data_IF_721616303995
#
_entry.id   IF_721616303995
#
_cell.length_a   1.000
_cell.length_b   1.000
_cell.length_c   1.000
_cell.angle_alpha   90.00
_cell.angle_beta   90.00
_cell.angle_gamma   90.00
#
_symmetry.space_group_name_H-M   'P 1'
#
loop_
_entity.id
_entity.type
_entity.pdbx_description
1 polymer ?
#
# COMPACT_ATOMS: atom_id res chain seq x y z
N UNK A 1 24.95 5.94 -10.85
CA UNK A 1 23.91 5.53 -11.57
C UNK A 1 22.64 5.34 -11.64
N UNK A 2 21.43 5.90 -11.90
CA UNK A 2 20.35 5.48 -11.56
C UNK A 2 19.97 4.86 -10.93
N UNK A 3 19.20 4.84 -9.62
CA UNK A 3 18.35 3.86 -8.98
C UNK A 3 17.26 3.06 -9.31
N UNK A 4 17.25 2.09 -9.92
CA UNK A 4 15.83 1.56 -10.13
C UNK A 4 14.80 1.30 -8.86
N UNK A 5 13.61 1.91 -9.25
CA UNK A 5 12.35 1.90 -8.47
C UNK A 5 11.70 0.92 -8.85
N UNK A 6 11.21 0.25 -7.72
CA UNK A 6 10.24 -1.18 -8.28
C UNK A 6 9.11 -0.94 -7.26
N UNK A 7 7.52 -0.44 -8.22
CA UNK A 7 6.50 -0.76 -6.90
C UNK A 7 6.23 -2.13 -6.92
N UNK A 8 5.79 -2.72 -5.97
CA UNK A 8 5.55 -3.93 -5.42
C UNK A 8 3.80 -3.90 -5.07
N UNK A 9 3.02 -4.01 -5.64
CA UNK A 9 1.50 -4.34 -5.40
C UNK A 9 1.04 -5.37 -4.83
N UNK A 10 1.04 -5.16 -3.32
CA UNK A 10 0.13 -6.87 -2.93
C UNK A 10 -1.07 -7.19 -3.09
N UNK A 11 -1.51 -8.25 -3.12
CA UNK A 11 -2.92 -8.75 -3.02
C UNK A 11 -2.99 -10.50 -3.04
N UNK A 12 -4.33 -10.44 -2.54
CA UNK A 12 -4.31 -12.44 -2.11
C UNK A 12 -6.16 -12.80 -2.72
N UNK A 13 -6.65 -13.56 -3.20
CA UNK A 13 -8.06 -13.66 -2.93
C UNK A 13 -8.80 -13.68 -1.82
N UNK A 14 -7.84 -14.40 -0.74
CA UNK A 14 -8.68 -14.78 0.57
C UNK A 14 -8.54 -13.49 1.35
N UNK A 15 -9.24 -12.58 1.18
CA UNK A 15 -9.37 -11.37 2.00
C UNK A 15 -10.21 -12.15 2.93
N UNK A 16 -10.46 -11.72 4.45
CA UNK A 16 -11.08 -12.40 5.67
C UNK A 16 -12.84 -11.95 5.51
N UNK A 17 -12.79 -10.44 4.90
CA UNK A 17 -13.98 -9.90 5.05
C UNK A 17 -14.73 -9.19 3.62
N UNK A 18 -14.23 -9.78 2.70
CA UNK A 18 -14.52 -9.68 1.74
C UNK A 18 -13.83 -10.28 0.97
N UNK A 19 -13.60 -11.70 0.31
CA UNK A 19 -13.09 -13.15 -0.56
C UNK A 19 -13.02 -12.22 -1.57
N UNK A 20 -12.52 -12.41 -2.54
CA UNK A 20 -12.05 -11.95 -4.46
C UNK A 20 -11.92 -10.67 -4.34
N UNK A 21 -12.07 -9.95 -3.50
CA UNK A 21 -11.94 -8.35 -3.55
C UNK A 21 -10.80 -8.03 -4.44
N UNK A 22 -10.14 -8.26 -5.11
CA UNK A 22 -9.15 -7.61 -5.64
C UNK A 22 -9.35 -7.73 -7.20
N UNK A 23 -10.15 -8.94 -7.17
CA UNK A 23 -10.89 -9.21 -9.06
C UNK A 23 -12.36 -8.55 -8.80
N UNK A 24 -13.05 -7.66 -7.99
CA UNK A 24 -14.19 -7.26 -7.75
C UNK A 24 -14.66 -6.13 -8.99
N UNK A 25 -15.35 -6.29 -9.67
CA UNK A 25 -16.04 -4.98 -10.95
C UNK A 25 -15.92 -3.71 -9.58
N UNK A 26 -15.04 -2.52 -10.05
CA UNK A 26 -15.46 -1.36 -10.17
C UNK A 26 -15.57 -0.81 -11.49
N UNK A 27 -16.53 -0.22 -11.89
CA UNK A 27 -17.05 0.84 -13.09
C UNK A 27 -16.59 0.03 -14.44
N UNK A 28 -16.32 -1.19 -14.82
CA UNK A 28 -16.48 -1.88 -15.77
C UNK A 28 -14.97 -2.57 -15.25
N UNK A 29 -14.56 -2.80 -14.64
CA UNK A 29 -12.62 -2.76 -14.51
C UNK A 29 -12.22 -3.68 -12.73
N UNK A 30 -11.85 -4.38 -12.83
CA UNK A 30 -11.19 -5.32 -11.76
C UNK A 30 -10.55 -4.30 -10.90
N UNK A 31 -10.64 -4.45 -9.38
CA UNK A 31 -9.93 -3.82 -8.59
C UNK A 31 -8.37 -3.71 -8.82
N UNK A 32 -8.20 -4.44 -8.95
CA UNK A 32 -6.71 -4.73 -9.16
C UNK A 32 -6.08 -3.87 -10.53
N UNK A 33 -6.55 -4.31 -11.46
CA UNK A 33 -6.58 -2.91 -12.69
C UNK A 33 -6.48 -1.69 -12.61
N UNK A 34 -7.41 -1.07 -11.40
CA UNK A 34 -7.36 0.40 -11.11
C UNK A 34 -6.04 0.35 -9.89
N UNK A 35 -5.67 -0.32 -8.87
CA UNK A 35 -4.59 -0.17 -8.60
C UNK A 35 -2.98 0.25 -9.38
N UNK A 36 -3.44 -0.66 -10.39
CA UNK A 36 -1.89 -1.33 -11.30
C UNK A 36 -1.74 0.21 -11.99
N UNK A 37 -3.36 0.84 -13.07
CA UNK A 37 -3.08 1.80 -13.95
C UNK A 37 -2.77 3.24 -13.21
N UNK A 38 -3.46 2.77 -11.84
CA UNK A 38 -3.25 4.22 -11.39
C UNK A 38 -1.62 4.09 -10.57
N UNK A 39 -0.67 3.11 -10.34
CA UNK A 39 0.05 3.36 -9.88
C UNK A 39 1.04 3.66 -11.06
N UNK A 40 1.14 2.99 -12.07
CA UNK A 40 1.86 3.12 -13.25
C UNK A 40 1.78 4.87 -13.94
N UNK A 41 1.07 5.40 -13.56
CA UNK A 41 1.09 6.87 -13.91
C UNK A 41 2.61 7.61 -12.78
N UNK A 42 2.81 7.30 -11.79
CA UNK A 42 4.31 8.09 -10.82
C UNK A 42 5.32 7.76 -11.91
N UNK A 43 6.11 9.02 -11.68
CA UNK A 43 7.02 9.13 -12.70
C UNK A 43 8.33 8.49 -11.94
N UNK A 44 8.19 8.59 -11.09
CA UNK A 44 9.85 7.84 -10.49
C UNK A 44 9.86 6.03 -10.49
N UNK A 45 8.62 6.11 -10.81
CA UNK A 45 8.69 4.30 -10.85
C UNK A 45 9.72 3.89 -12.75
N UNK A 46 10.29 2.72 -12.08
CA UNK A 46 11.03 1.72 -12.92
C UNK A 46 9.85 0.80 -14.00
N UNK A 47 9.25 0.25 -12.86
CA UNK A 47 8.68 -0.83 -12.47
C UNK A 47 7.23 -1.48 -11.83
N UNK A 48 6.56 -1.96 -11.95
CA UNK A 48 5.25 -1.96 -11.10
C UNK A 48 5.32 -3.69 -11.35
N UNK A 49 5.01 -4.42 -10.00
CA UNK A 49 5.17 -5.95 -10.20
C UNK A 49 3.73 -6.36 -9.39
N UNK A 50 2.91 -6.83 -9.65
CA UNK A 50 1.86 -7.63 -8.62
C UNK A 50 2.64 -8.81 -8.07
N UNK A 51 2.79 -9.10 -6.41
CA UNK A 51 2.69 -9.97 -6.04
C UNK A 51 1.97 -10.67 -5.29
N UNK A 52 1.58 -11.72 -5.23
CA UNK A 52 0.33 -12.66 -4.79
C UNK A 52 1.01 -13.88 -4.41
N UNK A 53 0.32 -15.13 -3.90
CA UNK A 53 0.82 -16.14 -3.46
C UNK A 53 1.25 -17.35 -4.54
N UNK A 54 1.29 -18.45 -3.72
CA UNK A 54 1.21 -19.81 -4.54
C UNK A 54 0.08 -20.45 -4.08
N UNK A 55 -0.66 -20.07 -3.75
CA UNK A 55 -1.98 -20.27 -2.80
C UNK A 55 -2.63 -20.70 -3.98
N UNK A 56 -3.49 -22.04 -4.42
CA UNK A 56 -4.16 -22.68 -5.82
C UNK A 56 -5.77 -21.33 -5.40
N UNK A 57 -6.23 -20.60 -4.29
CA UNK A 57 -7.01 -19.47 -4.39
C UNK A 57 -6.54 -18.70 -5.16
N UNK A 58 -5.33 -18.45 -5.58
CA UNK A 58 -4.73 -16.91 -6.41
C UNK A 58 -4.34 -17.61 -7.55
N UNK A 59 -4.66 -18.18 -8.02
CA UNK A 59 -4.72 -18.57 -9.47
C UNK A 59 -5.45 -17.93 -10.56
N UNK A 60 -7.02 -17.60 -10.45
CA UNK A 60 -7.68 -16.86 -11.03
C UNK A 60 -6.71 -15.06 -10.95
N UNK A 61 -6.02 -14.87 -9.70
CA UNK A 61 -5.51 -13.06 -10.22
C UNK A 61 -4.47 -13.72 -11.13
N UNK A 62 -3.74 -14.65 -10.96
CA UNK A 62 -2.46 -14.56 -11.38
C UNK A 62 -2.41 -15.00 -13.00
N UNK A 63 -3.73 -15.72 -13.39
CA UNK A 63 -4.71 -15.80 -15.23
C UNK A 63 -4.86 -14.68 -15.64
N UNK A 64 -5.56 -13.65 -14.36
CA UNK A 64 -6.07 -12.31 -14.64
C UNK A 64 -4.95 -11.46 -15.62
N UNK A 65 -3.58 -11.41 -14.21
CA UNK A 65 -2.28 -10.76 -14.25
C UNK A 65 -1.82 -10.94 -16.17
N UNK A 66 -1.48 -12.36 -16.10
CA UNK A 66 -1.27 -12.96 -17.85
C UNK A 66 -2.07 -12.54 -18.76
N UNK A 67 -3.55 -12.30 -18.51
CA UNK A 67 -4.28 -11.68 -19.57
C UNK A 67 -4.26 -10.43 -19.74
N UNK A 68 -4.12 -9.41 -18.75
CA UNK A 68 -4.00 -8.28 -18.86
C UNK A 68 -2.91 -7.51 -18.88
N UNK A 69 -1.78 -8.26 -19.17
CA UNK A 69 -0.40 -7.95 -19.60
C UNK A 69 0.68 -7.31 -18.33
N UNK A 70 -0.12 -7.73 -16.90
CA UNK A 70 0.26 -6.98 -15.77
C UNK A 70 1.92 -7.89 -15.11
N UNK A 71 2.94 -7.44 -15.24
CA UNK A 71 3.82 -8.09 -14.31
C UNK A 71 3.61 -8.79 -13.22
N UNK A 72 3.79 -10.35 -12.52
CA UNK A 72 3.65 -10.44 -11.68
C UNK A 72 4.36 -11.27 -10.70
N UNK A 73 4.58 -11.55 -9.76
CA UNK A 73 5.29 -13.01 -8.64
C UNK A 73 4.24 -13.56 -8.22
N UNK A 74 4.43 -14.80 -7.66
CA UNK A 74 3.46 -15.79 -6.99
C UNK A 74 5.21 -15.82 -5.62
N UNK A 75 4.57 -16.39 -4.42
CA UNK A 75 5.48 -16.45 -3.01
C UNK A 75 4.33 -17.11 -1.78
N UNK A 76 5.18 -16.83 -0.92
CA UNK A 76 4.30 -17.27 0.39
C UNK A 76 3.30 -16.67 0.99
N UNK A 77 2.07 -17.70 1.19
CA UNK A 77 1.22 -16.95 1.97
C UNK A 77 1.02 -15.99 2.83
N UNK A 78 1.72 -16.68 3.98
CA UNK A 78 2.01 -16.41 5.87
C UNK A 78 3.22 -15.17 5.58
N UNK A 79 4.47 -15.54 4.64
CA UNK A 79 5.51 -14.48 4.52
C UNK A 79 5.41 -13.80 3.77
N UNK A 80 4.75 -12.43 3.97
CA UNK A 80 4.50 -11.06 2.55
C UNK A 80 5.90 -10.59 2.86
N UNK A 81 7.17 -10.44 3.76
CA UNK A 81 8.32 -9.54 3.82
C UNK A 81 8.76 -10.95 2.89
N UNK A 82 9.08 -11.81 3.33
CA UNK A 82 9.58 -13.03 2.11
C UNK A 82 9.32 -12.71 0.45
N UNK A 83 8.21 -12.96 0.28
CA UNK A 83 7.27 -12.14 -1.22
C UNK A 83 8.11 -11.18 -1.63
N UNK A 84 7.96 -9.67 -1.01
CA UNK A 84 8.45 -8.44 -1.18
C UNK A 84 9.58 -8.75 -1.50
N UNK A 85 10.71 -9.63 -0.45
CA UNK A 85 11.99 -9.76 -0.81
C UNK A 85 12.53 -10.58 -2.51
N UNK A 86 12.03 -11.65 -2.20
CA UNK A 86 12.43 -12.21 -3.41
C UNK A 86 12.02 -11.57 -5.13
N UNK A 87 10.67 -10.76 -4.88
CA UNK A 87 10.06 -9.95 -5.93
C UNK A 87 11.20 -8.88 -6.46
N UNK A 88 11.24 -7.79 -5.43
CA UNK A 88 12.22 -6.98 -5.19
C UNK A 88 13.92 -7.80 -6.05
N UNK A 89 14.37 -8.21 -5.11
CA UNK A 89 15.74 -9.57 -5.79
C UNK A 89 15.38 -9.81 -7.28
N UNK A 90 14.07 -10.31 -7.80
CA UNK A 90 14.24 -10.92 -9.05
C UNK A 90 13.92 -9.58 -9.88
N UNK A 91 13.79 -8.50 -9.87
CA UNK A 91 13.52 -7.22 -10.35
C UNK A 91 15.02 -6.48 -10.55
N UNK A 92 15.77 -7.41 -9.49
CA UNK A 92 16.79 -6.36 -9.15
C UNK A 92 16.63 -4.61 -8.74
N UNK A 93 15.57 -4.30 -7.74
CA UNK A 93 15.03 -3.14 -7.66
C UNK A 93 16.74 -2.29 -6.79
N UNK A 94 17.06 -1.34 -6.69
CA UNK A 94 17.88 -0.25 -5.69
C UNK A 94 16.91 0.03 -4.50
N UNK A 95 14.78 0.43 -4.55
CA UNK A 95 14.07 1.15 -4.17
C UNK A 95 12.94 0.09 -4.53
N UNK A 96 12.41 0.11 -3.22
CA UNK A 96 10.62 -0.52 -3.47
C UNK A 96 9.92 0.12 -2.79
N UNK A 97 8.92 0.24 -3.41
CA UNK A 97 7.85 0.95 -3.03
C UNK A 97 6.55 -0.26 -2.92
N UNK A 98 5.70 0.08 -1.78
CA UNK A 98 4.84 -0.55 -1.13
C UNK A 98 3.88 -0.56 -1.65
N UNK A 99 2.63 -0.82 -1.93
CA UNK A 99 0.70 -0.90 -2.17
C UNK A 99 0.58 -2.12 -2.17
N UNK A 100 -0.77 -1.46 -1.18
CA UNK A 100 -1.65 -2.94 -0.97
C UNK A 100 -2.96 -2.64 -2.31
N UNK A 101 -2.81 -3.93 -2.82
CA UNK A 101 -3.84 -3.75 -3.69
C UNK A 101 -5.35 -3.42 -3.58
N UNK A 102 -6.12 -3.18 -2.24
CA UNK A 102 -7.03 -2.73 -1.98
C UNK A 102 -7.13 -1.18 -1.92
N UNK A 103 -6.66 -0.26 -2.73
CA UNK A 103 -6.06 0.90 -2.30
C UNK A 103 -6.71 1.17 -4.21
N UNK A 104 -7.86 1.21 -4.56
CA UNK A 104 -7.96 1.50 -5.95
C UNK A 104 -8.09 3.29 -6.48
N UNK A 105 -7.85 4.21 -5.37
CA UNK A 105 -7.78 5.55 -5.36
C UNK A 105 -6.00 6.19 -5.22
N UNK A 106 -5.42 4.99 -5.13
CA UNK A 106 -3.73 5.74 -4.76
C UNK A 106 -3.34 6.39 -6.00
N UNK A 107 -2.73 7.35 -5.34
CA UNK A 107 -2.54 8.79 -6.32
C UNK A 107 -0.60 8.41 -6.15
N UNK A 108 -0.52 8.79 -7.97
CA UNK A 108 0.77 9.36 -8.18
C UNK A 108 1.80 9.72 -7.69
N UNK A 109 1.50 11.17 -7.37
CA UNK A 109 1.95 12.25 -6.68
C UNK A 109 2.27 11.62 -5.47
N UNK A 110 1.73 11.08 -4.39
CA UNK A 110 1.90 10.98 -3.23
C UNK A 110 2.94 9.43 -3.09
N UNK A 111 2.85 8.82 -4.64
CA UNK A 111 4.14 7.87 -5.01
C UNK A 111 5.76 8.61 -4.59
N UNK A 112 5.45 9.76 -6.09
CA UNK A 112 6.47 10.34 -6.54
C UNK A 112 7.11 10.82 -5.51
N UNK A 113 6.19 11.37 -4.29
CA UNK A 113 6.56 12.49 -3.02
C UNK A 113 7.10 11.66 -2.31
N UNK A 114 6.74 10.32 -2.25
CA UNK A 114 7.58 9.51 -1.00
C UNK A 114 8.76 8.71 -1.72
N UNK A 115 8.88 8.65 -2.64
CA UNK A 115 9.62 8.16 -3.67
C UNK A 115 11.24 9.45 -3.51
N UNK A 116 10.64 10.32 -4.06
CA UNK A 116 11.53 11.52 -3.99
C UNK A 116 12.30 11.78 -2.45
N UNK A 117 11.29 11.62 -1.98
CA UNK A 117 12.11 11.88 -0.24
C UNK A 117 13.17 11.09 0.20
N UNK A 118 12.95 9.88 -0.35
CA UNK A 118 13.23 8.83 0.10
C UNK A 118 14.80 8.70 -0.27
N UNK A 119 15.05 9.49 -1.77
CA UNK A 119 15.77 9.50 -2.61
C UNK A 119 16.78 10.70 -2.23
N UNK A 120 16.26 11.83 -1.94
CA UNK A 120 16.82 13.23 -1.97
C UNK A 120 17.68 13.17 -0.46
N UNK A 121 17.03 12.92 0.17
CA UNK A 121 17.53 12.85 1.70
C UNK A 121 18.25 11.79 2.29
N UNK A 122 18.38 11.04 1.47
CA UNK A 122 19.00 8.96 1.95
C UNK A 122 18.33 8.64 3.17
N UNK A 123 17.24 8.38 2.91
CA UNK A 123 16.40 7.77 4.17
C UNK A 123 16.27 6.16 3.82
N UNK A 124 16.30 5.62 4.75
CA UNK A 124 16.56 4.29 4.44
C UNK A 124 14.68 3.49 4.38
N UNK A 125 13.91 3.95 4.79
CA UNK A 125 12.40 3.99 4.60
C UNK A 125 11.47 5.70 5.08
N UNK A 126 10.64 5.64 4.36
CA UNK A 126 10.01 6.78 3.97
C UNK A 126 8.54 6.32 3.56
N UNK A 127 7.56 7.20 4.39
CA UNK A 127 6.39 6.57 4.47
C UNK A 127 5.09 7.67 4.60
N UNK A 128 3.83 8.00 4.02
CA UNK A 128 2.87 8.99 4.28
C UNK A 128 1.78 8.75 5.87
N UNK A 129 2.09 7.53 6.29
CA UNK A 129 1.44 7.03 7.54
C UNK A 129 1.84 6.01 8.39
N UNK A 130 2.16 6.42 9.43
CA UNK A 130 2.56 5.07 10.76
C UNK A 130 1.67 4.61 11.49
N UNK A 131 0.98 3.76 11.92
CA UNK A 131 0.39 3.78 13.38
C UNK A 131 0.70 4.35 15.12
N UNK A 132 -0.47 3.92 15.50
CA UNK A 132 -0.44 4.70 16.89
C UNK A 132 1.09 5.03 17.07
N UNK A 133 1.69 5.63 17.89
CA UNK A 133 1.15 6.80 18.43
C UNK A 133 1.05 8.00 17.40
N UNK A 134 1.60 7.90 16.19
CA UNK A 134 1.51 9.03 15.03
C UNK A 134 0.03 8.96 14.68
N UNK A 135 0.04 10.31 14.25
CA UNK A 135 -1.13 10.72 13.58
C UNK A 135 -1.31 10.20 12.31
N UNK A 136 -2.67 10.52 10.98
CA UNK A 136 -2.40 9.97 9.99
C UNK A 136 -3.27 11.11 9.39
N UNK A 137 -2.74 11.62 8.43
CA UNK A 137 -3.30 13.21 7.41
C UNK A 137 -3.84 13.21 6.22
N UNK A 138 -3.14 11.83 6.00
CA UNK A 138 -3.82 11.36 4.19
C UNK A 138 -5.18 10.30 4.77
N UNK A 139 -5.93 9.92 3.94
CA UNK A 139 -7.10 9.29 3.91
C UNK A 139 -6.72 7.67 3.66
N UNK A 140 -7.26 6.66 4.44
CA UNK A 140 -7.06 5.35 4.60
C UNK A 140 -6.99 5.01 3.20
N UNK A 141 -5.93 4.54 2.84
CA UNK A 141 -6.52 3.81 1.44
C UNK A 141 -5.31 4.84 0.50
N UNK A 142 -4.85 5.89 0.88
CA UNK A 142 -4.03 6.51 0.19
C UNK A 142 -1.95 6.04 0.57
N UNK A 143 -2.28 5.38 0.89
CA UNK A 143 -0.94 4.78 1.78
C UNK A 143 0.14 4.34 1.25
N UNK A 144 1.09 4.86 0.83
CA UNK A 144 2.44 4.31 0.38
C UNK A 144 3.93 4.80 1.33
N UNK A 145 4.34 3.08 1.09
CA UNK A 145 5.75 2.73 1.60
C UNK A 145 6.84 2.94 1.09
N UNK A 146 8.13 3.40 1.35
CA UNK A 146 9.28 2.64 0.20
C UNK A 146 10.28 2.48 1.32
N UNK A 147 11.29 1.91 0.57
CA UNK A 147 12.52 1.29 1.50
C UNK A 147 13.38 1.19 -0.04
N UNK A 148 15.04 1.76 0.99
CA UNK A 148 15.88 0.63 -0.21
C UNK A 148 15.89 -0.45 -0.06
N UNK A 149 16.27 -1.26 -0.89
CA UNK A 149 16.44 -2.67 -0.87
C UNK A 149 17.47 -3.12 -0.14
N UNK A 150 18.30 -2.25 0.40
CA UNK A 150 19.59 -2.84 1.17
C UNK A 150 18.65 -2.92 2.75
N UNK A 151 17.93 -1.93 3.20
CA UNK A 151 17.36 -2.19 4.27
C UNK A 151 16.12 -3.26 4.24
N UNK A 152 15.54 -3.13 2.91
CA UNK A 152 14.54 -4.48 3.24
C UNK A 152 15.43 -5.99 3.35
N UNK A 153 16.24 -6.25 2.99
CA UNK A 153 17.21 -7.38 2.72
C UNK A 153 17.64 -7.10 4.61
N UNK A 154 17.79 -6.27 5.06
CA UNK A 154 18.28 -6.23 5.99
C UNK A 154 16.70 -6.43 7.10
N UNK A 155 15.99 -6.29 7.04
CA UNK A 155 14.57 -6.06 7.71
C UNK A 155 14.07 -8.30 7.34
N UNK A 156 14.20 -8.66 5.62
CA UNK A 156 13.97 -10.27 5.80
C UNK A 156 14.87 -11.31 6.21
N UNK A 157 16.38 -10.11 6.66
CA UNK A 157 17.37 -11.36 7.38
C UNK A 157 16.93 -11.54 8.95
N UNK A 158 16.50 -10.46 9.56
CA UNK A 158 16.98 -10.65 10.92
C UNK A 158 15.28 -10.85 11.66
N UNK A 159 13.83 -10.20 10.49
CA UNK A 159 13.00 -9.94 11.48
C UNK A 159 12.79 -11.67 11.21
N UNK A 160 11.91 -11.72 12.76
CA UNK A 160 12.04 -13.29 13.28
C UNK A 160 10.16 -13.15 13.85
N UNK A 161 9.34 -12.24 14.09
CA UNK A 161 8.32 -12.06 14.53
C UNK A 161 7.25 -12.01 13.29
N UNK A 162 6.23 -12.81 13.64
CA UNK A 162 4.78 -13.18 12.43
C UNK A 162 4.29 -11.49 12.40
N UNK A 163 4.54 -10.73 13.42
CA UNK A 163 3.29 -9.35 12.60
C UNK A 163 4.90 -8.58 11.99
N UNK A 164 6.03 -8.62 11.60
CA UNK A 164 7.00 -8.17 10.99
C UNK A 164 7.19 -9.05 9.60
N UNK A 165 6.95 -10.05 9.34
CA UNK A 165 6.50 -11.14 8.18
C UNK A 165 5.11 -10.75 7.60
N UNK A 166 4.22 -10.55 8.47
CA UNK A 166 3.32 -10.11 7.39
C UNK A 166 3.36 -8.91 7.16
N UNK A 167 3.11 -7.93 8.10
CA UNK A 167 3.26 -6.46 8.01
C UNK A 167 4.12 -5.90 7.30
N UNK A 168 5.53 -6.66 6.94
CA UNK A 168 6.70 -6.06 6.37
C UNK A 168 7.11 -5.06 6.73
N UNK A 169 6.63 -3.80 7.07
CA UNK A 169 7.22 -2.50 7.33
C UNK A 169 7.27 -2.08 8.67
N UNK A 170 6.92 -2.48 9.82
CA UNK A 170 6.64 -2.70 11.16
C UNK A 170 8.48 -2.66 11.51
N UNK A 171 8.88 -3.65 10.98
CA UNK A 171 10.59 -3.42 11.50
C UNK A 171 11.52 -2.72 10.84
N UNK A 172 10.87 -1.90 10.04
CA UNK A 172 11.69 -0.67 10.35
C UNK A 172 11.63 0.64 11.38
N UNK A 173 9.70 0.88 11.52
CA UNK A 173 9.61 1.75 12.28
C UNK A 173 9.73 1.88 13.60
N UNK A 174 9.42 0.55 14.20
CA UNK A 174 9.19 0.04 15.20
C UNK A 174 9.81 1.05 16.65
N UNK A 175 9.06 1.81 17.61
CA UNK A 175 9.54 2.56 18.63
C UNK A 175 10.40 3.57 18.41
N UNK A 176 10.49 3.87 16.75
CA UNK A 176 11.50 5.10 16.50
C UNK A 176 10.79 6.63 16.93
N UNK A 177 11.62 7.24 17.24
CA UNK A 177 10.55 8.90 18.06
C UNK A 177 11.67 9.39 16.41
N UNK A 178 10.39 10.27 15.98
CA UNK A 178 10.31 10.93 14.90
C UNK A 178 10.17 12.81 16.31
N UNK A 179 10.66 13.41 15.17
CA UNK A 179 10.87 14.68 15.44
C UNK A 179 10.71 15.69 14.09
N UNK A 180 10.29 16.90 14.18
CA UNK A 180 9.47 17.72 13.30
C UNK A 180 10.85 18.10 12.66
N UNK A 181 10.76 17.73 11.08
CA UNK A 181 11.87 18.65 9.99
C UNK A 181 11.68 19.33 9.57
N UNK A 182 9.54 19.35 8.94
CA UNK A 182 9.19 20.60 8.66
C UNK A 182 7.40 20.86 8.75
N UNK A 183 6.36 21.16 8.71
CA UNK A 183 5.18 21.86 9.01
C UNK A 183 4.70 20.12 7.91
N UNK A 184 5.39 19.43 7.11
CA UNK A 184 4.95 18.11 5.86
C UNK A 184 5.59 17.22 6.88
N UNK A 185 6.81 17.29 7.40
CA UNK A 185 7.70 15.79 7.64
C UNK A 185 8.51 16.06 9.05
N UNK A 186 8.28 14.47 9.21
CA UNK A 186 8.96 14.37 10.76
C UNK A 186 10.18 12.62 10.42
N UNK A 187 11.51 13.14 11.13
CA UNK A 187 12.15 12.28 10.95
C UNK A 187 12.87 11.84 12.08
N UNK A 188 13.53 10.54 11.87
CA UNK A 188 13.94 9.95 13.15
C UNK A 188 14.90 8.67 12.87
N UNK A 189 15.53 7.97 13.29
CA UNK A 189 16.33 6.93 13.36
C UNK A 189 15.66 5.94 14.30
N UNK A 190 15.25 4.56 14.02
CA UNK A 190 14.91 3.81 14.90
C UNK A 190 15.64 2.76 15.41
N UNK A 191 15.47 2.41 16.46
CA UNK A 191 16.34 1.27 17.45
C UNK A 191 17.15 0.41 16.71
N UNK A 192 16.61 0.25 15.56
CA UNK A 192 17.62 -1.06 14.49
C UNK A 192 18.60 -0.11 13.59
N UNK A 193 18.51 0.95 13.74
CA UNK A 193 19.43 2.20 12.83
C UNK A 193 18.90 2.32 11.76
N UNK A 194 17.66 1.96 11.30
CA UNK A 194 16.99 2.43 10.04
C UNK A 194 16.73 4.44 9.90
N UNK A 195 17.29 4.77 9.39
CA UNK A 195 16.53 6.14 9.38
C UNK A 195 15.44 6.38 8.45
N UNK A 196 14.17 6.54 9.09
CA UNK A 196 12.72 6.98 9.05
C UNK A 196 12.31 8.19 9.11
N UNK A 197 11.38 8.50 7.76
CA UNK A 197 11.00 9.99 7.72
C UNK A 197 9.33 9.58 7.11
N UNK A 198 8.46 10.23 7.95
CA UNK A 198 7.05 10.04 7.85
C UNK A 198 6.33 11.55 7.14
N UNK A 199 5.63 12.00 5.86
CA UNK A 199 5.21 12.47 5.05
C UNK A 199 4.14 12.77 5.80
N UNK A 200 3.31 13.94 6.25
CA UNK A 200 1.97 14.44 6.50
C UNK A 200 1.47 15.47 5.54
N UNK A 201 0.30 15.22 5.74
CA UNK A 201 -0.78 16.80 4.72
C UNK A 201 -0.57 18.05 6.11
N UNK A 202 -0.72 18.43 5.46
CA UNK A 202 -0.81 20.00 6.39
C UNK A 202 -2.20 20.04 7.00
N UNK A 203 -3.39 19.87 6.41
CA UNK A 203 -4.47 19.57 7.00
C UNK A 203 -4.88 18.16 7.09
N UNK A 204 -5.56 17.76 8.07
CA UNK A 204 -5.82 16.28 8.55
C UNK A 204 -7.26 16.03 7.87
N UNK A 205 -6.76 15.04 7.30
CA UNK A 205 -7.67 14.22 6.26
C UNK A 205 -8.12 12.64 6.46
N UNK A 206 -7.22 11.89 7.93
CA UNK A 206 -7.06 10.83 8.50
C UNK A 206 -8.43 10.15 8.60
N UNK A 207 -9.13 10.47 8.66
CA UNK A 207 -10.71 10.17 8.91
C UNK A 207 -11.60 9.61 7.89
N UNK A 208 -11.17 10.06 6.73
CA UNK A 208 -11.88 9.38 5.08
C UNK A 208 -10.84 8.16 5.24
N UNK A 209 -12.21 7.53 4.96
CA UNK A 209 -11.82 5.94 4.20
C UNK A 209 -12.20 5.25 3.14
N UNK A 210 -10.97 5.25 2.26
CA UNK A 210 -10.97 4.70 0.59
C UNK A 210 -9.64 3.44 0.26
N UNK A 211 -9.96 2.52 1.06
CA UNK A 211 -9.21 1.60 1.22
C UNK A 211 -10.36 0.04 1.15
N UNK A 212 -10.87 -0.70 0.47
CA UNK A 212 -11.74 -1.74 0.52
C UNK A 212 -11.35 -3.14 1.04
N UNK A 213 -12.18 -3.27 2.31
CA UNK A 213 -12.23 -4.55 2.81
C UNK A 213 -13.60 -4.57 3.00
N UNK A 214 -14.45 -4.39 3.61
CA UNK A 214 -15.71 -4.44 3.28
C UNK A 214 -16.67 -4.49 2.07
N UNK A 215 -18.12 -5.26 1.67
CA UNK A 215 -18.77 -4.46 0.62
C UNK A 215 -19.48 -3.25 0.73
N UNK A 216 -19.19 -2.85 1.58
CA UNK A 216 -19.60 -1.18 2.13
C UNK A 216 -18.43 -0.06 1.45
N UNK A 217 -17.03 -0.22 1.50
CA UNK A 217 -15.91 0.19 1.13
C UNK A 217 -16.25 0.34 -0.75
N UNK A 218 -16.45 -1.36 -1.39
CA UNK A 218 -16.56 -1.75 -1.87
C UNK A 218 -18.00 -0.59 -2.79
N UNK A 219 -19.14 -0.57 -2.32
CA UNK A 219 -20.34 0.33 -2.79
C UNK A 219 -19.69 1.71 -3.14
N UNK A 220 -18.45 2.08 -2.17
CA UNK A 220 -18.44 3.44 -1.97
C UNK A 220 -17.65 3.65 -2.78
N UNK A 221 -16.99 3.04 -3.34
CA UNK A 221 -15.63 3.14 -4.34
C UNK A 221 -16.33 2.87 -5.75
N UNK A 222 -17.18 2.18 -5.58
CA UNK A 222 -18.21 2.24 -7.77
C UNK A 222 -18.90 3.10 -7.42
N UNK A 223 -19.39 3.85 -6.33
CA UNK A 223 -19.89 5.39 -6.50
C UNK A 223 -19.51 6.24 -6.75
N UNK A 224 -17.68 6.60 -6.68
CA UNK A 224 -16.33 7.10 -6.40
C UNK A 224 -15.86 6.88 -7.98
N UNK A 225 -16.28 5.83 -8.67
CA UNK A 225 -15.78 5.81 -9.95
C UNK A 225 -16.77 5.82 -10.89
N UNK A 226 -17.87 5.60 -10.65
CA UNK A 226 -19.07 6.35 -11.72
C UNK A 226 -19.05 7.51 -11.39
N UNK A 227 -18.96 8.58 -10.26
CA UNK A 227 -18.87 10.05 -10.65
C UNK A 227 -17.64 10.57 -11.67
N UNK A 228 -16.41 9.76 -11.68
CA UNK A 228 -15.63 9.90 -12.47
C UNK A 228 -15.64 9.22 -14.12
N UNK A 229 -16.95 8.78 -14.15
CA UNK A 229 -16.89 7.52 -15.77
C UNK A 229 -16.03 6.56 -16.07
N UNK A 230 -15.56 6.10 -14.73
CA UNK A 230 -14.90 5.15 -14.80
C UNK A 230 -13.31 5.08 -15.68
N UNK A 231 -12.72 6.37 -15.59
CA UNK A 231 -11.49 6.96 -15.69
C UNK A 231 -10.64 6.60 -14.26
N UNK A 232 -9.46 6.78 -14.59
CA UNK A 232 -8.19 6.77 -13.59
C UNK A 232 -7.13 7.35 -13.61
N UNK A 233 -7.63 8.70 -14.11
CA UNK A 233 -6.81 9.88 -14.78
C UNK A 233 -6.88 11.09 -13.20
N UNK A 234 -8.14 10.74 -12.29
CA UNK A 234 -8.40 12.03 -10.89
C UNK A 234 -7.47 11.64 -10.49
N UNK A 235 -7.12 13.04 -9.42
CA UNK A 235 -6.35 12.85 -8.27
C UNK A 235 -7.16 12.66 -6.90
N UNK A 236 -6.75 12.43 -5.82
CA UNK A 236 -6.87 12.20 -4.57
C UNK A 236 -7.85 13.45 -4.03
N UNK A 237 -7.37 14.75 -4.56
CA UNK A 237 -8.24 16.06 -4.21
C UNK A 237 -9.72 15.95 -4.96
N UNK A 238 -9.55 15.63 -5.95
CA UNK A 238 -10.77 15.67 -6.47
C UNK A 238 -11.58 14.90 -5.72
N UNK A 239 -11.37 13.22 -5.67
CA UNK A 239 -11.82 12.43 -4.95
C UNK A 239 -12.55 13.23 -3.34
N UNK A 240 -11.60 13.79 -2.74
CA UNK A 240 -11.86 14.97 -1.47
C UNK A 240 -13.19 15.66 -1.84
N UNK A 241 -13.06 17.11 -2.83
CA UNK A 241 -14.20 17.88 -3.25
C UNK A 241 -15.71 17.08 -3.91
N UNK A 242 -15.40 15.89 -4.41
CA UNK A 242 -16.49 14.74 -4.86
C UNK A 242 -17.37 14.66 -3.55
N UNK A 243 -16.57 13.93 -2.20
CA UNK A 243 -17.21 13.50 -1.40
C UNK A 243 -17.59 14.88 0.06
N UNK A 244 -16.85 15.80 -0.10
CA UNK A 244 -17.46 17.37 0.51
C UNK A 244 -18.40 17.58 -0.10
N UNK A 245 -18.96 17.55 -1.56
CA UNK A 245 -19.98 18.01 -2.42
C UNK A 245 -21.10 17.09 -2.72
N UNK A 246 -20.95 16.04 -2.05
CA UNK A 246 -21.90 14.97 -2.17
C UNK A 246 -21.71 14.30 -0.59
N UNK A 247 -22.04 14.09 0.31
CA UNK A 247 -21.73 14.09 1.76
C UNK A 247 -22.61 12.53 1.66
N UNK A 248 -23.75 12.41 1.36
CA UNK A 248 -24.03 10.80 1.14
C UNK A 248 -23.16 9.75 1.09
N UNK A 249 -22.29 9.92 0.00
CA UNK A 249 -21.72 8.98 -0.78
C UNK A 249 -20.42 8.66 0.60
N UNK A 250 -19.58 9.44 1.22
CA UNK A 250 -19.39 9.50 2.73
C UNK A 250 -19.69 8.83 3.58
N UNK A 251 -21.22 8.77 3.51
CA UNK A 251 -21.84 8.07 4.85
C UNK A 251 -22.07 6.27 4.28
N UNK A 252 -21.98 5.99 2.98
CA UNK A 252 -21.83 4.62 2.43
C UNK A 252 -21.44 3.49 3.30
N UNK A 253 -20.02 4.29 3.99
CA UNK A 253 -18.82 3.39 4.33
C UNK A 253 -18.20 3.92 5.90
N UNK A 254 -18.75 4.72 6.16
CA UNK A 254 -18.69 5.58 7.75
C UNK A 254 -18.43 4.67 9.06
N UNK A 255 -19.54 3.50 8.88
CA UNK A 255 -19.58 2.52 10.12
C UNK A 255 -18.36 1.95 10.23
N UNK A 256 -17.62 1.51 8.53
CA UNK A 256 -16.65 0.66 9.17
C UNK A 256 -15.19 0.94 9.87
N UNK A 257 -15.10 0.22 10.75
CA UNK A 257 -13.75 -0.03 11.72
C UNK A 257 -12.63 -0.19 11.01
N UNK A 258 -11.63 0.53 11.37
CA UNK A 258 -9.95 0.14 10.24
C UNK A 258 -9.56 -0.70 11.13
N UNK A 259 -9.04 -2.24 10.89
CA UNK A 259 -7.97 -3.23 11.20
C UNK A 259 -6.81 -2.80 11.85
N UNK A 260 -6.27 -2.65 13.08
CA UNK A 260 -4.92 -2.67 13.69
C UNK A 260 -3.83 -3.52 13.24
N UNK A 261 -2.73 -3.16 13.32
CA UNK A 261 -1.61 -4.36 13.17
C UNK A 261 -1.41 -5.33 14.16
N UNK A 262 -2.25 -5.22 15.14
CA UNK A 262 -2.70 -6.98 16.08
C UNK A 262 -3.70 -7.77 15.37
N UNK A 263 -4.26 -7.42 14.50
CA UNK A 263 -5.12 -8.35 13.84
C UNK A 263 -4.47 -8.75 12.68
N UNK A 264 -3.48 -9.99 13.16
CA UNK A 264 -2.35 -10.21 12.44
C UNK A 264 -3.49 -12.16 11.66
N UNK A 265 -3.29 -12.32 10.68
CA UNK A 265 -3.87 -14.06 10.21
C UNK A 265 -3.70 -15.44 10.62
N UNK A 266 -4.63 -15.46 11.72
CA UNK A 266 -4.71 -16.62 12.63
C UNK A 266 -4.46 -17.73 12.10
N UNK A 267 -4.48 -18.07 10.44
CA UNK A 267 -3.95 -18.97 9.98
C UNK A 267 -2.73 -19.43 9.60
N UNK A 268 -1.50 -18.32 10.07
CA UNK A 268 -0.39 -18.24 9.90
C UNK A 268 0.29 -18.58 11.48
N UNK A 269 -0.80 -18.80 12.21
CA UNK A 269 -0.08 -19.09 13.62
C UNK A 269 -0.06 -21.10 13.84
N UNK A 270 1.27 -21.46 14.26
CA UNK A 270 1.47 -22.65 14.32
C UNK A 270 -0.18 -23.55 15.07
N UNK A 271 -0.54 -24.42 14.31
CA UNK A 271 -1.60 -25.20 14.89
C UNK A 271 -1.39 -25.96 16.10
N UNK A 272 -1.91 -25.55 17.48
CA UNK A 272 -1.23 -26.34 18.75
C UNK A 272 -1.90 -28.31 18.67
#
# INVERSE_FOLDING_TARGET
>A
MKQKVVAIIQGRMSSSRLPGKILADISGQPMLSRVMIRTSRAKTLDQIIFATTTDASDDPVAEYCDFAGFDFTRGSLFDVLDRYYQTASQAKADVVVRITADCPVIDPELIDNVVNTLLEDEYDFVCNRLPPPFGRTYPIGLDVEACTFKALKKAWKEAKELQHREHVMPYFYEDVKLSAVSRQQSAGVSPRGFKVALLNHVTDFGDYRWTVDTPEDLEFMREVYKRFDGRDDFTWKEVLDLVHDNPEIAKINANVQHKTLKDIDKRALPRR
#
